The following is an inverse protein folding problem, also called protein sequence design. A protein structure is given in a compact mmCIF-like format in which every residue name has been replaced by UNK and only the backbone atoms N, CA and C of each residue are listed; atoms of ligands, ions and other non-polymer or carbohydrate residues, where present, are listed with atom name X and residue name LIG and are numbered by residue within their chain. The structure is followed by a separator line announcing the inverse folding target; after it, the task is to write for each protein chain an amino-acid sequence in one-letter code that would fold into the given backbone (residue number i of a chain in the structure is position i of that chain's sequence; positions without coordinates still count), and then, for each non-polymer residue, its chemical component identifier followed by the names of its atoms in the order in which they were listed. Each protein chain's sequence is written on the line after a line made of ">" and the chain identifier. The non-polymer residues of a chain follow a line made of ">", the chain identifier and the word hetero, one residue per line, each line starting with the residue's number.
data_IF_702933800706
#
_entry.id   IF_702933800706
#
_cell.length_a   1.000
_cell.length_b   1.000
_cell.length_c   1.000
_cell.angle_alpha   90.00
_cell.angle_beta   90.00
_cell.angle_gamma   90.00
#
_symmetry.space_group_name_H-M   'P 1'
#
loop_
_entity.id
_entity.type
_entity.pdbx_description
1 polymer ?
#
# COMPACT_ATOMS: atom_id res chain seq x y z
N UNK A 1 5.36 9.39 11.66
CA UNK A 1 4.21 9.93 10.35
C UNK A 1 3.05 10.07 11.10
N UNK A 2 2.23 11.32 10.73
CA UNK A 2 0.31 11.27 11.20
C UNK A 2 0.18 12.24 10.02
N UNK A 3 -1.33 12.34 10.42
CA UNK A 3 -2.01 12.86 9.12
C UNK A 3 -1.34 14.34 8.11
N UNK A 4 -0.64 15.04 9.06
CA UNK A 4 -0.63 16.22 8.35
C UNK A 4 0.99 15.89 7.79
N UNK A 5 1.85 15.45 8.38
CA UNK A 5 3.33 14.50 7.08
C UNK A 5 2.37 13.88 5.52
N UNK A 6 1.45 13.35 5.93
CA UNK A 6 0.90 12.79 4.28
C UNK A 6 -0.05 13.84 3.62
N UNK A 7 -0.62 14.45 4.26
CA UNK A 7 -0.99 15.87 3.46
C UNK A 7 0.03 16.53 2.33
N UNK A 8 1.36 16.75 3.70
CA UNK A 8 2.29 17.03 2.88
C UNK A 8 2.91 16.55 1.56
N UNK A 9 3.58 15.12 1.89
CA UNK A 9 4.01 14.42 1.30
C UNK A 9 3.00 14.50 -0.15
N UNK A 10 1.96 14.81 0.01
CA UNK A 10 1.20 14.42 -1.59
C UNK A 10 0.95 15.93 -1.53
N UNK A 11 0.67 17.38 -1.16
CA UNK A 11 1.04 18.38 -1.88
C UNK A 11 2.24 18.78 -2.38
N UNK A 12 3.65 18.40 -1.84
CA UNK A 12 4.99 18.91 -2.31
C UNK A 12 5.98 17.83 -2.24
N UNK A 13 5.31 16.84 -2.35
CA UNK A 13 6.84 15.92 -2.82
C UNK A 13 6.86 14.59 -1.65
N UNK A 14 7.25 13.82 -2.38
CA UNK A 14 7.00 12.46 -1.14
C UNK A 14 8.63 12.16 -1.01
N UNK A 15 8.81 11.88 -0.56
CA UNK A 15 10.12 11.22 0.08
C UNK A 15 11.16 10.72 -1.01
N UNK A 16 12.46 10.72 -1.54
CA UNK A 16 13.04 9.57 -2.04
C UNK A 16 13.01 8.50 -1.85
N UNK A 17 12.99 7.79 -2.84
CA UNK A 17 12.36 5.89 -2.55
C UNK A 17 14.42 5.49 -2.52
N UNK A 18 14.56 4.44 -1.94
CA UNK A 18 15.85 3.50 -1.75
C UNK A 18 16.41 3.14 -2.86
N UNK A 19 15.09 2.71 -3.76
CA UNK A 19 15.56 2.51 -4.88
C UNK A 19 14.50 2.75 -6.19
N UNK A 20 14.88 2.34 -7.28
CA UNK A 20 13.68 2.54 -8.39
C UNK A 20 13.93 1.25 -9.60
N UNK A 21 12.52 0.82 -9.82
CA UNK A 21 12.31 -0.02 -10.53
C UNK A 21 11.37 0.50 -11.30
N UNK A 22 11.40 0.17 -12.96
CA UNK A 22 10.76 0.64 -13.87
C UNK A 22 10.55 -0.39 -14.75
N UNK A 23 9.41 -0.58 -15.28
CA UNK A 23 8.83 -1.57 -16.41
C UNK A 23 8.14 -0.83 -17.17
N UNK A 24 8.20 -1.71 -18.51
CA UNK A 24 7.19 -1.08 -19.39
C UNK A 24 5.76 -1.91 -18.79
N UNK A 25 4.66 -1.70 -19.58
CA UNK A 25 3.36 -2.33 -19.52
C UNK A 25 3.23 -3.77 -19.49
N UNK A 26 4.30 -3.93 -20.85
CA UNK A 26 4.51 -5.11 -21.45
C UNK A 26 5.12 -6.36 -20.01
N UNK A 27 6.13 -5.67 -19.99
CA UNK A 27 6.75 -6.11 -19.14
C UNK A 27 6.49 -6.68 -17.58
N UNK A 28 5.62 -5.75 -17.09
CA UNK A 28 4.27 -5.82 -15.82
C UNK A 28 3.71 -7.23 -16.02
N UNK A 29 2.88 -7.23 -17.16
CA UNK A 29 1.81 -8.16 -17.49
C UNK A 29 2.25 -9.38 -17.53
N UNK A 30 3.70 -9.49 -18.14
CA UNK A 30 4.36 -10.98 -18.03
C UNK A 30 4.65 -11.66 -16.51
N UNK A 31 5.14 -10.48 -15.70
CA UNK A 31 5.23 -10.87 -14.45
C UNK A 31 4.14 -10.84 -13.18
N UNK A 32 3.13 -10.45 -13.71
CA UNK A 32 2.06 -10.34 -12.51
C UNK A 32 0.74 -11.73 -13.44
N UNK A 33 0.03 -11.96 -12.06
CA UNK A 33 -1.12 -11.93 -12.77
C UNK A 33 -2.74 -11.03 -13.29
N UNK A 34 -3.49 -11.55 -14.09
CA UNK A 34 -4.33 -10.28 -14.64
C UNK A 34 -5.04 -9.72 -13.77
N UNK A 35 -5.38 -10.03 -12.26
CA UNK A 35 -5.64 -9.39 -11.46
C UNK A 35 -4.89 -8.48 -10.64
N UNK A 36 -3.42 -8.75 -10.47
CA UNK A 36 -2.52 -7.96 -10.00
C UNK A 36 -2.11 -7.11 -10.65
N UNK A 37 -1.96 -7.17 -11.84
CA UNK A 37 -1.88 -5.94 -13.00
C UNK A 37 -2.73 -5.37 -12.69
N UNK A 38 -4.25 -5.53 -13.18
CA UNK A 38 -5.38 -4.84 -12.57
C UNK A 38 -5.52 -3.63 -11.60
N UNK A 39 -5.12 -4.42 -10.65
CA UNK A 39 -5.28 -3.79 -9.43
C UNK A 39 -3.60 -2.72 -9.13
N UNK A 40 -2.71 -3.00 -9.79
CA UNK A 40 -1.30 -2.36 -9.65
C UNK A 40 -1.17 -1.12 -10.09
N UNK A 41 -1.35 -1.66 -11.49
CA UNK A 41 -1.12 -0.92 -12.90
C UNK A 41 -1.85 0.11 -13.60
N UNK A 42 -3.06 -0.40 -13.72
CA UNK A 42 -4.29 0.08 -13.69
C UNK A 42 -5.45 0.41 -12.28
N UNK A 43 -4.72 0.47 -11.46
CA UNK A 43 -5.44 1.70 -10.20
C UNK A 43 -6.80 0.85 -9.91
N UNK A 44 -7.13 -0.33 -10.57
CA UNK A 44 -8.14 -0.92 -9.72
C UNK A 44 -8.14 -1.32 -8.31
N UNK A 45 -9.14 -1.80 -7.99
CA UNK A 45 -9.39 -2.19 -6.24
C UNK A 45 -10.43 -3.09 -5.83
N UNK A 46 -9.74 -4.17 -5.04
CA UNK A 46 -10.39 -5.91 -5.16
C UNK A 46 -11.46 -5.22 -4.51
N UNK A 47 -12.23 -6.93 -4.05
CA UNK A 47 -13.66 -6.32 -3.41
C UNK A 47 -13.15 -6.88 -1.90
N UNK A 48 -14.15 -6.00 -0.81
CA UNK A 48 -13.76 -6.15 0.77
C UNK A 48 -13.77 -7.53 0.87
N UNK A 49 -12.71 -8.19 1.47
CA UNK A 49 -12.91 -9.35 2.20
C UNK A 49 -12.73 -10.81 1.35
N UNK A 50 -12.36 -10.77 0.13
CA UNK A 50 -11.79 -10.91 -1.04
C UNK A 50 -10.82 -12.17 -1.28
N UNK A 51 -9.84 -11.64 0.35
CA UNK A 51 -8.74 -12.52 0.52
C UNK A 51 -8.99 -12.40 1.72
N UNK A 52 -7.99 -13.97 2.45
CA UNK A 52 -8.28 -13.82 3.96
C UNK A 52 -6.95 -12.85 4.45
N UNK A 53 -6.15 -12.64 3.67
CA UNK A 53 -4.85 -11.82 4.11
C UNK A 53 -5.51 -10.20 4.96
N UNK A 54 -6.67 -9.91 4.88
CA UNK A 54 -7.45 -9.30 5.72
C UNK A 54 -8.15 -9.39 7.66
N UNK A 55 -7.80 -10.45 7.07
CA UNK A 55 -8.02 -11.35 9.07
C UNK A 55 -6.97 -11.86 9.51
N UNK A 56 -5.57 -12.13 8.69
CA UNK A 56 -4.67 -12.93 8.87
C UNK A 56 -3.37 -12.33 9.97
N UNK A 57 -3.37 -12.36 10.99
CA UNK A 57 -2.58 -11.36 11.81
C UNK A 57 -0.87 -12.32 12.24
N UNK A 58 -0.93 -13.37 11.29
CA UNK A 58 0.38 -14.19 11.60
C UNK A 58 1.63 -13.00 11.30
N UNK A 59 2.17 -13.55 12.03
CA UNK A 59 4.09 -12.38 12.11
C UNK A 59 4.68 -12.54 10.50
N UNK A 60 5.39 -11.03 9.91
CA UNK A 60 5.71 -11.29 8.49
C UNK A 60 5.76 -9.91 8.14
N UNK A 61 6.36 -9.90 7.22
CA UNK A 61 6.53 -8.29 6.02
C UNK A 61 5.51 -8.69 5.11
N UNK A 62 5.41 -7.67 4.40
CA UNK A 62 4.25 -7.41 3.48
C UNK A 62 4.65 -7.02 2.27
N UNK A 63 4.86 -7.45 1.76
CA UNK A 63 6.45 -6.73 0.08
C UNK A 63 5.04 -6.34 -1.18
N UNK A 64 5.97 -5.54 -1.80
CA UNK A 64 4.93 -5.18 -2.69
C UNK A 64 5.28 -6.21 -4.39
N UNK A 65 3.98 -6.62 -4.42
CA UNK A 65 3.86 -7.80 -5.29
C UNK A 65 4.83 -7.51 -6.92
N UNK A 66 5.17 -5.99 -7.30
CA UNK A 66 5.31 -6.09 -8.52
C UNK A 66 6.98 -5.91 -8.38
N UNK A 67 7.20 -5.51 -7.30
CA UNK A 67 8.89 -5.52 -7.26
C UNK A 67 9.46 -6.05 -5.57
N UNK A 68 9.23 -6.46 -4.92
CA UNK A 68 9.61 -7.22 -3.76
C UNK A 68 10.00 -6.18 -2.54
N UNK A 69 9.50 -4.60 -2.77
CA UNK A 69 10.07 -4.06 -1.90
C UNK A 69 9.72 -3.74 -0.52
N UNK A 70 10.23 -4.15 0.48
CA UNK A 70 9.13 -4.17 1.72
C UNK A 70 8.19 -2.67 2.38
N UNK A 71 7.07 -3.18 2.43
CA UNK A 71 6.30 -1.69 2.42
C UNK A 71 5.77 -2.17 4.26
N UNK A 72 5.02 -2.99 4.43
CA UNK A 72 4.23 -2.96 5.87
C UNK A 72 4.81 -3.88 6.97
N UNK A 73 5.07 -4.26 8.31
CA UNK A 73 5.28 -5.33 8.88
C UNK A 73 3.65 -5.43 9.59
N UNK A 74 3.90 -6.93 9.56
CA UNK A 74 2.48 -7.44 10.24
C UNK A 74 2.28 -6.92 11.79
N UNK A 75 3.46 -6.54 12.27
CA UNK A 75 3.11 -6.19 13.72
C UNK A 75 2.37 -4.98 13.69
N UNK A 76 1.97 -4.08 12.95
CA UNK A 76 1.72 -2.85 12.08
C UNK A 76 -0.12 -3.24 11.79
N UNK A 77 -0.43 -4.40 11.48
CA UNK A 77 -2.23 -4.49 11.47
C UNK A 77 -2.55 -4.24 12.67
N UNK A 78 -4.08 -3.99 11.72
CA UNK A 78 -4.84 -4.38 12.53
C UNK A 78 -6.23 -4.60 12.18
N UNK A 79 -7.27 -4.96 12.87
CA UNK A 79 -8.80 -5.23 12.51
C UNK A 79 -9.40 -3.88 12.21
N UNK A 80 -9.87 -3.17 10.82
CA UNK A 80 -10.45 -2.24 10.76
C UNK A 80 -11.87 -2.27 10.45
N UNK A 81 -12.38 -3.58 10.48
CA UNK A 81 -13.74 -3.90 9.58
C UNK A 81 -14.13 -3.65 8.71
N UNK A 82 -13.33 -3.49 7.75
CA UNK A 82 -13.69 -3.01 6.05
C UNK A 82 -13.25 -4.08 5.08
N UNK A 83 -12.57 -4.85 5.61
CA UNK A 83 -12.57 -6.05 4.75
C UNK A 83 -11.02 -6.18 3.65
N UNK A 84 -10.41 -4.83 4.22
CA UNK A 84 -8.90 -4.61 3.65
C UNK A 84 -7.93 -4.62 4.54
N UNK A 85 -6.88 -5.28 4.17
CA UNK A 85 -5.49 -5.14 5.32
C UNK A 85 -5.74 -3.95 5.69
N UNK A 86 -5.02 -3.49 6.51
CA UNK A 86 -5.16 -2.23 7.57
C UNK A 86 -3.76 -2.21 8.07
N UNK A 87 -2.83 -0.98 8.27
CA UNK A 87 -2.22 -0.65 8.59
C UNK A 87 -2.08 0.67 9.20
N UNK A 88 -1.20 1.07 10.65
CA UNK A 88 -0.84 1.98 11.08
C UNK A 88 0.19 2.85 10.48
N UNK A 89 1.31 2.09 10.16
CA UNK A 89 2.27 2.89 9.13
C UNK A 89 3.00 1.86 8.38
N UNK A 90 3.81 2.73 7.51
CA UNK A 90 4.60 1.81 6.37
C UNK A 90 5.79 0.94 6.88
N UNK A 91 7.03 0.31 6.61
CA UNK A 91 7.93 -0.32 7.55
C UNK A 91 8.60 1.00 7.45
N UNK A 92 9.23 1.67 6.61
CA UNK A 92 10.16 3.38 6.38
C UNK A 92 9.41 4.02 6.11
N UNK A 93 9.30 5.23 6.29
CA UNK A 93 8.43 6.61 5.75
C UNK A 93 8.87 6.67 4.15
N UNK A 94 9.98 6.14 3.45
CA UNK A 94 9.86 6.50 1.92
C UNK A 94 9.73 4.82 1.57
N UNK A 95 8.97 4.25 2.05
CA UNK A 95 8.94 3.02 1.23
C UNK A 95 7.45 2.99 0.70
N UNK A 96 6.90 4.29 0.93
CA UNK A 96 5.18 4.46 -0.04
C UNK A 96 5.36 6.25 -0.54
N UNK A 97 4.66 6.49 -1.66
CA UNK A 97 4.57 7.62 -1.62
C UNK A 97 2.91 7.87 -2.07
N UNK A 98 2.59 9.16 -1.87
CA UNK A 98 1.42 9.79 -1.36
C UNK A 98 1.23 10.27 -2.19
N UNK A 99 -0.60 10.45 -3.03
CA UNK A 99 -0.98 11.42 -4.14
C UNK A 99 -2.00 11.69 -3.89
N UNK A 100 -2.61 13.09 -4.40
CA UNK A 100 -4.13 13.12 -4.20
C UNK A 100 -5.15 12.49 -5.17
N UNK A 101 -6.14 11.58 -4.66
CA UNK A 101 -7.10 11.20 -5.59
C UNK A 101 -8.12 11.83 -5.18
N UNK A 102 -8.59 12.42 -6.31
CA UNK A 102 -10.17 13.32 -6.47
C UNK A 102 -10.95 12.52 -7.17
N UNK A 103 -10.56 11.28 -7.28
CA UNK A 103 -12.10 10.38 -8.20
C UNK A 103 -13.32 10.33 -7.45
N UNK A 104 -14.19 9.90 -8.12
CA UNK A 104 -15.31 9.74 -7.66
C UNK A 104 -16.49 11.02 -6.91
N UNK A 105 -16.05 12.26 -7.31
CA UNK A 105 -16.21 13.06 -6.41
C UNK A 105 -15.78 13.40 -4.76
N UNK A 106 -14.90 12.33 -4.70
CA UNK A 106 -14.13 12.61 -3.05
C UNK A 106 -12.50 13.03 -3.07
N UNK A 107 -12.09 13.47 -2.16
CA UNK A 107 -10.82 14.40 -2.27
C UNK A 107 -10.16 12.60 -1.42
N UNK A 108 -9.20 11.74 -1.30
CA UNK A 108 -8.45 10.73 -1.28
C UNK A 108 -7.34 11.17 -1.12
N UNK A 109 -6.33 10.13 -0.58
CA UNK A 109 -5.02 10.35 -0.46
C UNK A 109 -4.41 8.61 -0.91
N UNK A 110 -4.40 8.39 -2.23
CA UNK A 110 -3.53 7.73 -2.58
C UNK A 110 -2.09 6.56 -2.19
N UNK A 111 -1.86 5.73 -1.78
CA UNK A 111 -0.79 5.26 -2.16
C UNK A 111 0.03 4.44 -2.50
N UNK A 112 0.97 4.43 -2.94
CA UNK A 112 1.91 3.62 -4.07
C UNK A 112 3.18 3.23 -3.31
N UNK A 113 3.55 2.21 -4.13
CA UNK A 113 4.72 1.81 -3.54
C UNK A 113 5.89 3.21 -4.31
N UNK A 114 6.94 3.47 -3.27
CA UNK A 114 7.83 4.78 -4.19
C UNK A 114 8.96 3.93 -4.82
N UNK A 115 8.71 2.65 -4.83
CA UNK A 115 9.92 2.12 -5.66
C UNK A 115 9.15 1.78 -6.78
N UNK A 116 8.57 1.38 -7.60
CA UNK A 116 7.76 0.99 -8.98
C UNK A 116 6.49 1.95 -9.27
N UNK A 117 5.91 2.22 -8.24
CA UNK A 117 5.10 3.10 -8.65
C UNK A 117 3.31 2.04 -8.75
N UNK A 118 3.36 0.69 -7.76
CA UNK A 118 2.21 0.54 -7.71
C UNK A 118 1.32 0.86 -7.31
N UNK A 119 -0.12 1.07 -7.70
CA UNK A 119 -1.28 1.30 -6.48
C UNK A 119 -1.49 0.29 -5.65
N UNK A 120 -1.08 0.56 -4.38
CA UNK A 120 -1.46 -0.42 -3.00
C UNK A 120 -2.68 0.24 -2.30
N UNK A 121 -3.28 1.35 -2.19
CA UNK A 121 -4.72 1.48 -1.70
C UNK A 121 -4.83 3.04 -1.39
N UNK A 122 -5.52 3.28 -0.13
CA UNK A 122 -5.25 4.62 0.11
C UNK A 122 -5.13 4.78 1.90
N UNK A 123 -4.99 6.28 2.19
CA UNK A 123 -4.52 6.22 3.85
C UNK A 123 -5.62 6.84 4.01
N UNK A 124 -6.12 6.93 5.15
CA UNK A 124 -6.86 7.60 6.06
C UNK A 124 -6.91 8.17 7.29
N UNK A 125 -7.29 9.56 7.76
CA UNK A 125 -6.98 9.51 9.30
C UNK A 125 -7.64 9.26 10.36
N UNK A 126 -8.13 8.05 10.22
CA UNK A 126 -9.22 7.22 10.97
C UNK A 126 -8.51 6.03 11.60
N UNK A 127 -7.33 6.04 11.66
CA UNK A 127 -6.53 5.31 12.41
C UNK A 127 -6.21 4.79 13.69
N UNK A 128 -5.99 4.24 14.85
CA UNK A 128 -5.55 4.11 15.88
C UNK A 128 -4.19 5.17 16.28
N UNK A 129 -4.17 5.35 17.65
CA UNK A 129 -2.85 6.00 18.01
C UNK A 129 -2.06 4.74 17.62
N UNK A 130 -0.12 5.49 17.92
CA UNK A 130 -0.53 6.89 17.67
C UNK A 130 0.20 7.91 16.48
N UNK A 131 -0.24 6.86 15.40
CA UNK A 131 -0.21 7.56 14.22
C UNK A 131 -1.64 8.07 13.89
N UNK A 132 -2.58 7.58 14.16
CA UNK A 132 -3.91 7.99 13.83
C UNK A 132 -4.40 7.87 11.99
N UNK A 133 -3.53 7.18 11.95
CA UNK A 133 -3.18 6.56 10.45
C UNK A 133 -3.96 5.74 9.92
N UNK A 134 -5.04 5.42 8.89
CA UNK A 134 -5.04 3.73 8.35
C UNK A 134 -5.09 3.90 6.85
N UNK A 135 -4.09 2.62 7.12
CA UNK A 135 -3.70 2.70 4.89
C UNK A 135 -4.33 1.26 5.04
N UNK A 136 -5.07 1.77 4.65
CA UNK A 136 -6.20 0.37 3.68
C UNK A 136 -5.71 -0.16 2.27
N UNK A 137 -5.53 -1.25 2.03
CA UNK A 137 -4.21 -1.71 1.19
C UNK A 137 -5.18 -2.82 0.09
N UNK A 138 -4.71 -3.09 -1.12
CA UNK A 138 -5.40 -3.87 -1.57
C UNK A 138 -4.32 -5.26 -1.19
N UNK A 139 -4.92 -6.66 -1.08
CA UNK A 139 -4.17 -7.46 -0.56
C UNK A 139 -3.36 -7.70 -1.53
N UNK A 140 -4.07 -7.92 -2.94
CA UNK A 140 -3.39 -8.34 -4.07
C UNK A 140 -2.10 -7.68 -4.44
N UNK A 141 -2.34 -6.26 -3.94
CA UNK A 141 -0.93 -6.10 -3.86
C UNK A 141 0.59 -5.86 -3.56
N UNK A 142 0.10 -6.65 -2.29
CA UNK A 142 1.02 -7.10 -1.33
C UNK A 142 1.53 -8.96 -1.81
N UNK A 143 2.43 -8.94 -1.34
CA UNK A 143 2.83 -10.46 -1.00
C UNK A 143 3.39 -10.64 0.66
N UNK A 144 3.23 -11.86 1.32
CA UNK A 144 3.65 -12.11 2.54
C UNK A 144 5.24 -12.94 2.29
N UNK A 145 6.31 -11.86 3.17
CA UNK A 145 7.56 -12.57 3.01
C UNK A 145 7.82 -13.14 4.87
N UNK A 146 8.50 -14.49 4.83
CA UNK A 146 9.17 -14.73 6.04
C UNK A 146 10.21 -13.88 7.04
N UNK A 147 10.03 -13.54 7.87
CA UNK A 147 10.87 -12.40 8.40
C UNK A 147 12.12 -13.60 8.58
N UNK A 148 12.86 -12.99 8.37
CA UNK A 148 14.50 -13.91 8.70
C UNK A 148 15.15 -13.46 10.00
N UNK A 149 15.46 -14.84 10.22
CA UNK A 149 15.93 -14.48 11.82
C UNK A 149 17.71 -14.70 11.95
#
# INVERSE_FOLDING_TARGET
>A
MNWNDIINYANNGNLKPDRRVEKTEAEWKELLTEEEFRVTRQKGTERAYSSDVCSSFDPGIYACVCCGTLLFDASEKFESGTGWPSFTKPIKDNAVAHHKDSSFGMVRVETTCNTCDAHLGHVFPDGPAPSGLRFCMNAVSLKKVEEEK
#
